data_IF_259886955279
#
_entry.id   IF_259886955279
#
_cell.length_a   1.000
_cell.length_b   1.000
_cell.length_c   1.000
_cell.angle_alpha   90.00
_cell.angle_beta   90.00
_cell.angle_gamma   90.00
#
_symmetry.space_group_name_H-M   'P 1'
#
loop_
_entity.id
_entity.type
_entity.pdbx_description
1 polymer ?
#
# COMPACT_ATOMS: atom_id res chain seq x y z
N UNK A 1 -4.52 9.62 -74.24
CA UNK A 1 -5.43 9.72 -72.92
C UNK A 1 -4.14 9.35 -72.03
N UNK A 2 -4.03 9.67 -71.01
CA UNK A 2 -3.07 9.82 -69.91
C UNK A 2 -3.93 9.59 -68.77
N UNK A 3 -4.20 8.40 -67.95
CA UNK A 3 -4.60 8.42 -66.44
C UNK A 3 -3.54 8.02 -65.27
N UNK A 4 -4.04 9.26 -64.54
CA UNK A 4 -2.95 9.28 -63.30
C UNK A 4 -3.75 8.70 -62.21
N UNK A 5 -3.25 7.35 -61.77
CA UNK A 5 -3.83 6.71 -60.48
C UNK A 5 -3.11 7.73 -59.42
N UNK A 6 -3.78 8.29 -58.40
CA UNK A 6 -3.28 8.84 -57.42
C UNK A 6 -3.41 7.56 -56.20
N UNK A 7 -2.30 7.16 -56.35
CA UNK A 7 -2.18 6.59 -54.86
C UNK A 7 -2.58 7.10 -53.42
N UNK A 8 -3.59 6.73 -52.89
CA UNK A 8 -4.09 6.95 -51.54
C UNK A 8 -3.10 6.24 -50.46
N UNK A 9 -2.31 6.75 -49.84
CA UNK A 9 -1.47 5.96 -48.65
C UNK A 9 -1.83 6.26 -47.09
N UNK A 10 -3.13 5.16 -46.63
CA UNK A 10 -3.20 5.02 -45.07
C UNK A 10 -2.07 5.17 -44.86
N UNK A 11 -1.59 5.98 -43.98
CA UNK A 11 -0.93 5.50 -42.99
C UNK A 11 -1.70 5.53 -41.53
N UNK A 12 -1.67 4.12 -41.15
CA UNK A 12 -2.02 3.91 -39.95
C UNK A 12 -1.18 4.14 -38.71
N UNK A 13 -1.71 4.77 -37.82
CA UNK A 13 -1.65 5.51 -36.74
C UNK A 13 -1.50 4.54 -36.15
N UNK A 14 -0.40 3.81 -35.30
CA UNK A 14 -0.45 3.07 -34.44
C UNK A 14 -0.44 3.70 -32.88
N UNK A 15 -2.03 3.75 -32.28
CA UNK A 15 -1.66 4.18 -31.00
C UNK A 15 -1.24 3.21 -29.82
N UNK A 16 -0.02 3.88 -29.66
CA UNK A 16 0.58 2.90 -28.30
C UNK A 16 -0.06 3.10 -26.87
N UNK A 17 -0.79 2.32 -26.85
CA UNK A 17 -1.36 2.30 -25.17
C UNK A 17 -0.35 2.37 -24.42
N UNK A 18 -0.27 3.37 -23.27
CA UNK A 18 0.53 3.61 -22.36
C UNK A 18 0.56 2.49 -21.32
N UNK A 19 1.78 1.40 -21.36
CA UNK A 19 2.33 0.18 -20.54
C UNK A 19 2.38 0.72 -19.73
N UNK A 20 0.93 0.29 -18.54
CA UNK A 20 0.76 0.59 -17.17
C UNK A 20 1.64 -0.32 -16.20
N UNK A 21 2.62 0.56 -14.94
CA UNK A 21 3.90 -0.38 -14.38
C UNK A 21 2.68 -1.56 -13.93
N UNK A 22 3.63 -2.57 -13.51
CA UNK A 22 2.61 -3.76 -12.58
C UNK A 22 2.52 -3.55 -11.24
N UNK A 23 1.50 -2.93 -10.65
CA UNK A 23 1.21 -2.46 -9.20
C UNK A 23 2.18 -3.83 -8.29
N UNK A 24 2.61 -2.62 -6.77
CA UNK A 24 3.02 -3.85 -6.22
C UNK A 24 2.08 -4.44 -5.75
N UNK A 25 2.82 -5.56 -4.87
CA UNK A 25 1.67 -6.69 -3.84
C UNK A 25 1.45 -6.19 -2.71
N UNK A 26 0.45 -6.76 -2.15
CA UNK A 26 0.47 -6.20 -1.01
C UNK A 26 -0.11 -7.14 -0.28
N UNK A 27 0.42 -7.77 0.97
CA UNK A 27 0.33 -9.12 1.61
C UNK A 27 0.80 -8.52 3.66
N UNK A 28 0.15 -9.53 4.35
CA UNK A 28 0.30 -9.62 5.81
C UNK A 28 -0.21 -8.43 6.29
N UNK A 29 -1.14 -7.58 6.15
CA UNK A 29 -2.00 -6.39 6.03
C UNK A 29 -2.56 -6.54 7.44
N UNK A 30 -2.24 -5.67 8.70
CA UNK A 30 -3.29 -5.94 10.00
C UNK A 30 -3.08 -4.38 10.55
N UNK A 31 -4.33 -3.92 11.14
CA UNK A 31 -4.62 -2.73 12.09
C UNK A 31 -4.48 -2.98 13.53
N UNK A 32 -3.25 -2.62 14.28
CA UNK A 32 -3.80 -2.65 15.95
C UNK A 32 -5.12 -1.72 16.21
N UNK A 33 -5.80 -2.06 16.73
CA UNK A 33 -7.14 -0.69 17.06
C UNK A 33 -6.66 -0.60 18.65
N UNK A 34 -6.48 1.02 18.77
CA UNK A 34 -6.07 1.46 20.34
C UNK A 34 -6.96 0.21 21.53
N UNK A 35 -6.29 0.63 22.63
CA UNK A 35 -7.13 -0.01 23.88
C UNK A 35 -8.07 1.17 24.21
N UNK A 36 -8.14 2.74 23.95
CA UNK A 36 -8.83 3.86 24.44
C UNK A 36 -9.82 4.08 23.43
N UNK A 37 -10.50 4.69 23.03
CA UNK A 37 -11.60 5.54 22.04
C UNK A 37 -10.54 6.90 21.67
N UNK A 38 -10.62 7.37 20.55
CA UNK A 38 -9.91 8.30 20.43
C UNK A 38 -8.92 8.37 20.45
N UNK A 39 -8.05 7.24 20.90
CA UNK A 39 -6.54 6.99 20.55
C UNK A 39 -6.41 6.41 18.91
N UNK A 40 -5.26 6.56 17.98
CA UNK A 40 -4.99 6.67 16.66
C UNK A 40 -4.85 4.90 16.98
N UNK A 41 -5.35 4.27 15.82
CA UNK A 41 -4.71 2.44 15.08
C UNK A 41 -3.58 3.04 14.72
N UNK A 42 -2.85 1.66 14.86
CA UNK A 42 -1.26 1.82 13.49
C UNK A 42 -1.65 0.40 13.15
N UNK A 43 -1.56 0.77 11.68
CA UNK A 43 -1.48 -0.72 10.41
C UNK A 43 0.21 -0.55 9.62
N UNK A 44 -0.37 -1.95 9.82
CA UNK A 44 1.43 -2.73 9.23
C UNK A 44 0.80 -3.71 8.33
N UNK A 45 1.98 -3.50 7.06
CA UNK A 45 1.95 -4.68 5.76
C UNK A 45 3.29 -4.72 5.22
N UNK A 46 3.38 -5.42 4.10
CA UNK A 46 4.44 -5.66 3.54
C UNK A 46 3.82 -5.84 1.94
N UNK A 47 4.67 -4.43 0.83
CA UNK A 47 4.49 -4.05 0.16
C UNK A 47 5.79 -4.90 -0.88
N UNK A 48 5.52 -6.05 -1.79
CA UNK A 48 6.37 -6.65 -2.40
C UNK A 48 6.35 -5.59 -4.29
N UNK A 49 7.68 -5.11 -4.49
CA UNK A 49 7.68 -4.82 -5.75
C UNK A 49 7.83 -6.07 -6.95
N UNK A 50 7.27 -5.77 -8.19
CA UNK A 50 6.47 -6.19 -8.97
C UNK A 50 7.48 -6.49 -10.64
N UNK A 51 8.57 -5.82 -10.60
CA UNK A 51 9.41 -6.01 -11.37
C UNK A 51 9.72 -4.76 -12.04
N UNK A 52 8.70 -3.33 -11.42
CA UNK A 52 8.83 -2.23 -11.12
C UNK A 52 9.31 -1.18 -10.43
N UNK A 53 10.07 -0.35 -10.11
CA UNK A 53 10.54 0.57 -9.02
C UNK A 53 9.35 1.62 -9.12
N UNK A 54 8.62 1.94 -7.52
CA UNK A 54 7.47 2.24 -7.70
C UNK A 54 8.00 3.22 -6.31
N UNK A 55 7.12 4.13 -5.48
CA UNK A 55 7.32 4.52 -4.16
C UNK A 55 5.67 5.00 -3.62
N UNK A 56 5.44 4.25 -2.59
CA UNK A 56 3.78 4.39 -1.42
C UNK A 56 4.47 5.70 -1.27
N UNK A 57 3.21 6.91 -1.46
CA UNK A 57 3.22 7.95 -1.51
C UNK A 57 1.95 8.46 -0.42
N UNK A 58 0.97 7.93 -0.15
CA UNK A 58 -0.34 7.62 0.92
C UNK A 58 -1.03 6.31 1.10
N UNK A 59 -1.09 5.91 2.05
CA UNK A 59 -1.91 5.23 2.95
C UNK A 59 -3.21 6.01 3.32
N UNK A 60 -4.72 5.62 3.43
CA UNK A 60 -5.78 5.81 3.49
C UNK A 60 -6.74 4.68 3.85
N UNK A 61 -7.95 4.98 4.66
CA UNK A 61 -9.31 4.45 4.63
C UNK A 61 -10.19 4.92 4.94
N UNK A 62 -11.20 4.48 4.66
CA UNK A 62 -12.55 4.60 4.75
C UNK A 62 -13.22 5.20 5.84
N UNK A 63 -12.64 4.41 7.31
CA UNK A 63 -12.86 3.85 8.14
C UNK A 63 -12.28 5.38 8.92
N UNK A 64 -11.36 5.82 8.65
CA UNK A 64 -10.59 6.90 9.44
C UNK A 64 -10.53 8.42 8.86
N UNK A 65 -10.75 9.19 9.35
CA UNK A 65 -10.56 10.99 9.13
C UNK A 65 -9.24 11.23 8.21
N UNK A 66 -8.19 10.63 8.79
CA UNK A 66 -6.98 10.62 8.39
C UNK A 66 -6.04 9.89 8.73
N UNK A 67 -4.79 9.42 7.91
CA UNK A 67 -3.86 8.84 7.76
C UNK A 67 -2.98 9.28 7.66
N UNK A 68 -1.75 9.28 8.34
CA UNK A 68 -0.41 9.59 8.16
C UNK A 68 0.67 8.11 8.50
N UNK A 69 1.82 8.05 7.50
CA UNK A 69 2.84 7.54 7.64
C UNK A 69 3.97 8.02 8.34
N UNK A 70 4.27 7.12 9.41
CA UNK A 70 5.62 7.50 10.36
C UNK A 70 6.35 6.85 10.16
N UNK A 71 8.00 6.84 10.64
CA UNK A 71 9.06 5.81 10.88
C UNK A 71 9.42 6.44 11.75
N UNK A 72 10.08 4.96 12.24
CA UNK A 72 10.73 5.45 14.38
C UNK A 72 11.85 4.97 13.62
N UNK A 73 13.00 6.21 14.65
CA UNK A 73 14.20 6.56 14.55
C UNK A 73 14.68 6.88 15.88
N UNK A 74 15.98 5.87 16.02
CA UNK A 74 16.70 5.84 17.47
C UNK A 74 17.46 7.18 16.99
N UNK A 75 17.54 7.83 18.14
CA UNK A 75 18.56 9.32 18.31
C UNK A 75 18.96 9.45 19.66
N UNK A 76 20.80 8.85 19.94
CA UNK A 76 21.11 9.30 21.40
C UNK A 76 20.44 8.06 22.46
N UNK A 77 19.57 7.06 21.95
CA UNK A 77 19.22 6.12 22.72
C UNK A 77 17.82 6.52 23.06
N UNK A 78 17.04 7.23 22.41
CA UNK A 78 15.62 7.69 22.19
C UNK A 78 15.03 7.43 20.72
N UNK A 79 14.38 6.75 21.18
CA UNK A 79 12.92 6.51 20.04
C UNK A 79 12.14 7.58 19.33
N UNK A 80 12.41 8.03 18.51
CA UNK A 80 11.87 9.34 18.14
C UNK A 80 10.40 8.92 16.69
N UNK A 81 9.20 8.77 17.00
CA UNK A 81 8.22 8.94 15.84
C UNK A 81 8.44 10.21 15.09
N UNK A 82 8.30 9.74 13.20
CA UNK A 82 9.06 10.98 12.24
C UNK A 82 7.93 11.03 11.51
N UNK A 83 7.15 11.62 10.91
CA UNK A 83 6.40 11.50 9.96
C UNK A 83 7.01 11.38 8.59
N UNK A 84 6.72 10.67 7.74
CA UNK A 84 7.05 10.78 6.18
C UNK A 84 6.21 10.87 5.43
N UNK A 85 6.94 11.35 3.68
CA UNK A 85 6.15 11.86 2.97
C UNK A 85 5.93 10.64 2.30
N UNK A 86 6.75 9.21 1.79
CA UNK A 86 6.71 8.21 1.16
C UNK A 86 7.65 7.20 1.19
N UNK A 87 7.86 5.81 0.59
CA UNK A 87 8.29 5.21 1.26
C UNK A 87 9.05 4.42 -0.86
N UNK A 88 10.03 4.43 -0.88
CA UNK A 88 10.45 3.83 -1.88
C UNK A 88 10.48 2.16 -1.72
N UNK A 89 9.78 1.70 -2.87
CA UNK A 89 9.85 0.28 -3.25
C UNK A 89 10.16 -0.06 -4.57
N UNK A 90 11.67 -1.60 -4.41
CA UNK A 90 12.17 -1.81 -5.28
C UNK A 90 11.46 -2.39 -6.17
N UNK A 91 12.13 -2.58 -7.21
CA UNK A 91 11.50 -3.57 -8.49
C UNK A 91 11.24 -5.06 -8.30
N UNK A 92 11.99 -5.14 -7.56
CA UNK A 92 12.02 -6.59 -6.52
C UNK A 92 12.26 -6.26 -5.11
N UNK A 93 11.77 -7.31 -4.63
CA UNK A 93 11.77 -7.61 -2.99
C UNK A 93 10.68 -7.05 -1.90
N UNK A 94 11.16 -7.21 -0.85
CA UNK A 94 10.19 -6.48 0.17
C UNK A 94 10.33 -5.11 0.54
N UNK A 95 9.23 -4.18 1.16
CA UNK A 95 9.60 -3.51 1.88
C UNK A 95 8.54 -3.50 3.15
N UNK A 96 8.76 -3.94 4.98
CA UNK A 96 7.46 -4.37 5.65
C UNK A 96 7.23 -2.81 6.60
N UNK A 97 5.84 -2.65 7.06
CA UNK A 97 5.48 -1.67 7.61
C UNK A 97 5.24 -2.85 8.81
N UNK A 98 6.33 -2.66 9.57
CA UNK A 98 5.76 -3.37 10.90
C UNK A 98 6.57 -2.76 12.40
N UNK A 99 5.77 -2.26 13.59
CA UNK A 99 6.32 -2.37 15.28
C UNK A 99 7.39 -1.97 15.63
N UNK A 100 7.48 -1.06 15.37
CA UNK A 100 9.44 -0.45 15.26
C UNK A 100 9.81 0.19 14.05
N UNK A 101 9.44 0.39 13.21
CA UNK A 101 9.92 0.55 11.65
C UNK A 101 8.89 1.48 11.41
N UNK A 102 8.60 1.30 10.19
CA UNK A 102 7.71 2.20 9.01
C UNK A 102 6.18 1.50 9.47
N UNK A 103 5.07 2.54 9.78
CA UNK A 103 3.76 2.03 9.88
C UNK A 103 2.97 3.32 9.80
N UNK A 104 1.42 3.24 9.57
CA UNK A 104 0.36 4.23 8.66
C UNK A 104 -0.16 4.46 10.29
N UNK A 105 -0.48 5.27 10.76
CA UNK A 105 -0.92 6.09 12.08
C UNK A 105 -2.40 6.72 11.31
N UNK A 106 -3.84 5.63 11.89
CA UNK A 106 -5.04 5.71 11.31
C UNK A 106 -6.04 6.50 12.62
N UNK A 107 -5.88 8.17 12.02
CA UNK A 107 -6.50 9.05 13.68
C UNK A 107 -8.73 8.88 13.12
N UNK A 108 -9.01 9.42 14.46
CA UNK A 108 -10.06 9.43 14.53
C UNK A 108 -11.09 8.16 13.61
N UNK A 109 -10.88 7.21 14.16
CA UNK A 109 -11.54 5.84 13.78
C UNK A 109 -13.28 6.00 13.42
N UNK A 110 -13.75 5.29 12.00
CA UNK A 110 -15.19 5.39 12.57
C UNK A 110 -15.85 4.36 13.48
N UNK A 111 -17.00 3.86 13.71
CA UNK A 111 -17.79 2.71 14.41
C UNK A 111 -17.11 1.46 13.77
N UNK A 112 -17.20 1.75 12.72
CA UNK A 112 -16.63 0.15 11.80
C UNK A 112 -15.90 -0.44 11.69
N UNK A 113 -14.76 0.57 12.10
CA UNK A 113 -13.62 -0.07 12.77
C UNK A 113 -13.54 -0.73 14.10
N UNK A 114 -13.77 -2.04 13.83
CA UNK A 114 -13.81 -3.10 15.21
C UNK A 114 -13.03 -4.26 15.34
N UNK A 115 -12.85 -4.51 15.92
CA UNK A 115 -11.86 -6.16 16.74
C UNK A 115 -13.22 -6.69 15.33
N UNK A 116 -12.24 -7.91 15.06
CA UNK A 116 -12.74 -9.24 13.88
C UNK A 116 -13.38 -9.13 12.93
N UNK A 117 -13.38 -7.41 12.42
CA UNK A 117 -13.91 -6.42 10.94
C UNK A 117 -13.10 -6.50 10.46
N UNK A 118 -12.69 -6.73 8.76
CA UNK A 118 -11.77 -6.34 8.13
C UNK A 118 -11.98 -4.86 8.18
N UNK A 119 -10.64 -4.25 7.84
CA UNK A 119 -10.12 -2.94 7.72
C UNK A 119 -9.53 -2.39 6.54
N UNK A 120 -10.46 -1.78 5.66
CA UNK A 120 -9.64 -1.67 4.35
C UNK A 120 -8.90 -0.64 3.90
N UNK A 121 -7.98 -0.90 3.61
CA UNK A 121 -6.74 0.67 3.35
C UNK A 121 -6.49 0.98 1.74
N UNK A 122 -6.08 1.84 1.38
CA UNK A 122 -5.92 2.24 -0.37
C UNK A 122 -4.68 2.76 0.51
N UNK A 123 -3.68 2.19 -0.35
CA UNK A 123 -2.30 2.24 -0.90
C UNK A 123 -1.80 2.85 -2.46
N UNK A 124 -1.56 4.30 -2.06
CA UNK A 124 -1.39 5.11 -3.34
C UNK A 124 0.31 5.13 -3.68
N UNK A 125 0.51 4.76 -4.91
CA UNK A 125 1.44 4.31 -5.42
C UNK A 125 2.16 5.71 -6.74
N UNK A 126 2.78 6.15 -6.67
CA UNK A 126 3.70 7.14 -7.57
C UNK A 126 2.94 6.47 -9.07
N UNK A 127 3.62 4.99 -9.68
CA UNK A 127 3.44 5.00 -11.23
C UNK A 127 2.36 3.96 -10.88
N UNK A 128 2.36 2.80 -10.26
CA UNK A 128 1.36 1.94 -10.17
C UNK A 128 -0.55 2.21 -9.59
N UNK A 129 -0.80 3.87 -8.94
CA UNK A 129 -2.05 3.99 -8.45
C UNK A 129 -2.10 3.47 -7.16
N UNK A 130 -3.72 3.06 -7.30
CA UNK A 130 -4.75 2.78 -5.88
C UNK A 130 -4.01 1.08 -6.11
N UNK A 131 -3.57 0.53 -4.75
CA UNK A 131 -3.89 -0.90 -4.46
C UNK A 131 -4.96 -1.04 -3.26
N UNK A 132 -5.74 -1.77 -3.09
CA UNK A 132 -6.58 -1.81 -1.71
C UNK A 132 -5.91 -3.33 -1.58
N UNK A 133 -6.29 -3.05 0.09
CA UNK A 133 -6.00 -4.06 0.79
C UNK A 133 -7.44 -4.17 2.15
N UNK A 134 -7.58 -5.42 2.15
CA UNK A 134 -8.61 -5.74 3.68
C UNK A 134 -7.37 -6.17 4.57
N UNK A 135 -7.37 -5.40 5.48
CA UNK A 135 -6.50 -5.53 7.08
C UNK A 135 -7.40 -6.35 7.80
N UNK A 136 -6.22 -7.10 9.02
CA UNK A 136 -6.95 -7.98 9.51
C UNK A 136 -6.80 -6.94 11.09
N UNK A 137 -8.09 -6.86 11.75
CA UNK A 137 -7.81 -6.13 12.89
C UNK A 137 -7.70 -6.93 14.22
N UNK A 138 -6.53 -6.30 15.36
CA UNK A 138 -6.84 -7.23 16.51
C UNK A 138 -6.52 -5.88 17.45
N UNK A 139 -6.51 -6.29 18.73
CA UNK A 139 -6.55 -5.59 20.02
C UNK A 139 -5.42 -5.15 20.46
N UNK A 140 -5.65 -4.00 20.93
CA UNK A 140 -3.94 -3.60 21.63
C UNK A 140 -2.82 -4.21 22.20
N UNK A 141 -3.61 -5.32 23.24
CA UNK A 141 -2.50 -6.16 23.44
C UNK A 141 -1.78 -7.17 23.07
N UNK A 142 -2.89 -7.59 21.78
CA UNK A 142 -2.78 -8.99 20.71
C UNK A 142 -1.18 -8.53 20.47
N UNK A 143 -0.06 -9.75 20.60
CA UNK A 143 0.51 -10.33 19.74
C UNK A 143 0.33 -9.82 17.86
N UNK A 144 1.31 -9.51 17.34
CA UNK A 144 1.77 -9.26 15.95
C UNK A 144 0.97 -10.61 15.45
N UNK A 145 -0.10 -10.22 14.25
CA UNK A 145 -0.52 -11.97 13.36
C UNK A 145 1.07 -12.28 12.99
N UNK A 146 1.04 -13.57 13.37
CA UNK A 146 1.96 -14.36 12.40
C UNK A 146 1.45 -14.43 10.87
N UNK A 147 2.39 -14.20 9.93
CA UNK A 147 2.11 -14.20 8.59
C UNK A 147 1.84 -15.74 8.31
N UNK A 148 0.25 -16.34 7.45
CA UNK A 148 -0.29 -16.97 7.38
C UNK A 148 0.70 -17.61 6.04
N UNK A 149 1.52 -18.50 6.42
CA UNK A 149 2.16 -19.24 5.55
C UNK A 149 1.58 -20.41 4.96
N UNK A 150 0.04 -20.23 4.37
CA UNK A 150 -0.45 -21.04 3.43
C UNK A 150 0.12 -20.93 2.67
N UNK A 151 1.32 -22.05 2.45
CA UNK A 151 2.07 -22.58 1.11
C UNK A 151 0.80 -23.57 -0.02
N UNK A 152 0.37 -22.40 -0.75
CA UNK A 152 -0.66 -23.34 -1.64
C UNK A 152 0.54 -24.19 -2.30
N UNK A 153 0.65 -25.94 -1.69
CA UNK A 153 1.46 -26.78 -2.57
C UNK A 153 0.31 -27.17 -3.61
N UNK A 154 0.42 -26.55 -4.82
CA UNK A 154 -0.01 -27.00 -5.86
C UNK A 154 0.46 -28.64 -6.30
N UNK A 155 -0.31 -29.43 -5.96
CA UNK A 155 -0.55 -30.46 -6.63
C UNK A 155 -1.11 -30.73 -8.37
#
# INVERSE_FOLDING_TARGET
MRHHFAGLAVAAAVLAAPVQAAAPMIHDAWVRLPAVAGRPAAAYFTVMGMGTADRLVEVSSPLATRTEMHTMTMTNGVMKMTPIAGVDIPARGNVAFKPGGNHAMLYTLMPAAKLGSPLPLALRFEKAGTVLVNAKTIAAGDPAPTGDTTGHSAH
#
